data_IF_363295645756
#
_entry.id   IF_363295645756
#
_cell.length_a   1.000
_cell.length_b   1.000
_cell.length_c   1.000
_cell.angle_alpha   90.00
_cell.angle_beta   90.00
_cell.angle_gamma   90.00
#
_symmetry.space_group_name_H-M   'P 1'
#
loop_
_entity.id
_entity.type
_entity.pdbx_description
1 polymer ?
#
# COMPACT_ATOMS: atom_id res chain seq x y z
N UNK A 1 5.04 21.45 14.83
CA UNK A 1 5.95 20.81 16.05
C UNK A 1 6.97 20.23 14.93
N UNK A 2 8.52 21.17 15.29
CA UNK A 2 9.45 21.09 14.41
C UNK A 2 10.04 19.57 14.61
N UNK A 3 10.22 18.36 14.11
CA UNK A 3 11.02 17.42 14.30
C UNK A 3 12.22 17.75 13.52
N UNK A 4 13.18 18.34 14.27
CA UNK A 4 14.50 18.50 13.45
C UNK A 4 14.76 17.20 13.39
N UNK A 5 14.97 16.50 11.83
CA UNK A 5 15.58 15.45 11.44
C UNK A 5 17.17 15.74 11.26
N UNK A 6 17.84 15.54 12.62
CA UNK A 6 19.22 15.97 12.03
C UNK A 6 19.07 15.79 10.26
N UNK A 7 19.17 15.87 9.54
CA UNK A 7 19.78 15.99 7.92
C UNK A 7 20.74 14.82 7.94
N UNK A 8 20.73 13.83 7.02
CA UNK A 8 21.93 12.43 7.58
C UNK A 8 22.89 12.87 6.48
N UNK A 9 23.89 12.59 7.64
CA UNK A 9 25.45 13.13 6.57
C UNK A 9 25.86 12.56 5.74
N UNK A 10 25.99 13.42 4.23
CA UNK A 10 26.15 12.26 3.19
C UNK A 10 27.33 11.67 3.02
N UNK A 11 27.85 11.70 4.23
CA UNK A 11 29.21 10.23 4.12
C UNK A 11 28.70 9.09 4.66
N UNK A 12 27.26 8.98 5.11
CA UNK A 12 26.96 7.16 5.28
C UNK A 12 27.02 6.61 4.05
N UNK A 13 27.83 5.07 4.21
CA UNK A 13 27.75 4.40 3.89
C UNK A 13 25.92 3.47 3.24
N UNK A 14 26.02 3.74 2.08
CA UNK A 14 24.78 3.58 1.46
C UNK A 14 23.99 2.07 1.83
N UNK A 15 24.90 1.00 2.45
CA UNK A 15 24.13 -0.05 2.86
C UNK A 15 24.40 -0.51 4.42
N UNK A 16 25.14 0.03 5.29
CA UNK A 16 25.00 -0.11 6.73
C UNK A 16 23.43 -0.59 7.37
N UNK A 17 24.22 -1.74 7.76
CA UNK A 17 23.33 -2.67 8.79
C UNK A 17 23.55 -2.05 10.03
N UNK A 18 22.16 -1.58 10.43
CA UNK A 18 22.15 -1.44 12.17
C UNK A 18 21.10 -1.53 12.74
N UNK A 19 20.79 -1.27 13.78
CA UNK A 19 19.57 -1.19 14.78
C UNK A 19 18.51 -0.88 14.20
N UNK A 20 18.50 0.52 13.61
CA UNK A 20 17.67 1.75 13.15
C UNK A 20 17.47 0.84 11.71
N UNK A 21 18.17 0.36 10.35
CA UNK A 21 17.24 -0.59 9.50
C UNK A 21 16.78 -1.51 9.84
N UNK A 22 17.23 -2.51 10.89
CA UNK A 22 16.57 -3.41 11.33
C UNK A 22 14.35 -2.96 11.79
N UNK A 23 14.90 -1.80 12.84
CA UNK A 23 13.40 -1.66 13.55
C UNK A 23 13.25 -0.78 11.81
N UNK A 24 13.23 -0.46 11.18
CA UNK A 24 12.94 0.72 9.91
C UNK A 24 12.40 -0.23 9.02
N UNK A 25 13.01 -1.42 8.95
CA UNK A 25 12.13 -2.70 8.24
C UNK A 25 10.95 -2.92 8.16
N UNK A 26 10.59 -3.57 9.54
CA UNK A 26 9.49 -3.75 10.07
C UNK A 26 8.50 -2.48 10.14
N UNK A 27 8.86 -1.54 9.55
CA UNK A 27 7.74 -0.51 9.64
C UNK A 27 6.45 -0.58 8.60
N UNK A 28 6.98 -1.08 7.28
CA UNK A 28 6.18 -1.62 6.03
C UNK A 28 5.60 -2.72 6.48
N UNK A 29 5.76 -3.83 7.23
CA UNK A 29 4.72 -4.74 7.21
C UNK A 29 3.77 -4.20 7.70
N UNK A 30 3.73 -3.29 9.03
CA UNK A 30 2.17 -2.50 9.12
C UNK A 30 1.34 -2.59 8.31
N UNK A 31 1.85 -2.07 6.88
CA UNK A 31 0.74 -1.78 5.68
C UNK A 31 0.67 -2.91 5.12
N UNK A 32 2.18 -3.38 4.28
CA UNK A 32 2.32 -4.93 3.48
C UNK A 32 1.36 -6.28 3.91
N UNK A 33 1.88 -6.48 5.10
CA UNK A 33 1.05 -7.86 5.59
C UNK A 33 -0.45 -8.14 5.53
N UNK A 34 -1.36 -6.61 6.00
CA UNK A 34 -2.53 -6.93 6.07
C UNK A 34 -3.01 -6.95 4.64
N UNK A 35 -2.39 -6.06 3.80
CA UNK A 35 -2.68 -6.36 2.63
C UNK A 35 -2.20 -7.22 1.22
N UNK A 36 -1.18 -7.65 1.60
CA UNK A 36 -0.83 -8.97 0.99
C UNK A 36 -1.63 -10.02 1.42
N UNK A 37 -1.72 -10.23 2.91
CA UNK A 37 -2.77 -11.21 3.38
C UNK A 37 -3.88 -11.49 2.83
N UNK A 38 -4.84 -10.32 2.36
CA UNK A 38 -6.32 -9.81 1.95
C UNK A 38 -5.46 -10.43 0.66
N UNK A 39 -4.96 -9.88 -0.44
CA UNK A 39 -4.95 -10.54 -1.62
C UNK A 39 -4.55 -11.97 -1.68
N UNK A 40 -4.01 -12.73 -0.96
CA UNK A 40 -3.39 -13.94 -0.84
C UNK A 40 -4.53 -15.09 -0.44
N UNK A 41 -5.04 -14.54 0.79
CA UNK A 41 -6.17 -15.32 0.84
C UNK A 41 -7.66 -15.03 0.92
N UNK A 42 -7.99 -13.70 0.21
CA UNK A 42 -9.29 -13.51 0.06
C UNK A 42 -9.28 -13.51 -1.82
N UNK A 43 -8.51 -13.10 -2.18
CA UNK A 43 -8.22 -12.92 -3.81
C UNK A 43 -7.75 -14.35 -4.64
N UNK A 44 -6.98 -15.21 -3.66
CA UNK A 44 -5.77 -16.41 -4.12
C UNK A 44 -4.63 -15.66 -5.13
N UNK A 45 -4.31 -14.97 -4.65
CA UNK A 45 -2.58 -14.83 -4.87
C UNK A 45 -2.11 -15.69 -4.82
N UNK A 46 -0.81 -16.42 -5.67
CA UNK A 46 0.17 -17.32 -4.85
C UNK A 46 0.75 -16.57 -4.20
N UNK A 47 1.20 -16.94 -2.65
CA UNK A 47 1.85 -16.41 -1.41
C UNK A 47 3.49 -16.29 -1.93
N UNK A 48 4.19 -17.42 -2.45
CA UNK A 48 5.51 -17.12 -2.75
C UNK A 48 5.74 -15.96 -3.96
N UNK A 49 4.93 -15.99 -5.01
CA UNK A 49 4.72 -14.69 -6.44
C UNK A 49 4.70 -13.41 -5.26
N UNK A 50 4.00 -13.48 -4.25
CA UNK A 50 3.73 -12.29 -3.99
C UNK A 50 4.73 -11.58 -3.41
N UNK A 51 5.68 -12.65 -2.35
CA UNK A 51 6.70 -12.24 -1.55
C UNK A 51 7.70 -12.18 -2.47
N UNK A 52 7.91 -13.08 -3.08
CA UNK A 52 9.51 -13.10 -4.56
C UNK A 52 9.37 -11.68 -4.93
N UNK A 53 8.41 -11.10 -5.78
CA UNK A 53 8.32 -10.24 -6.62
C UNK A 53 8.09 -8.50 -5.62
N UNK A 54 8.19 -8.81 -4.54
CA UNK A 54 7.80 -7.71 -3.23
C UNK A 54 8.94 -7.55 -2.71
N UNK A 55 10.19 -8.87 -2.78
CA UNK A 55 11.39 -8.86 -2.59
C UNK A 55 12.12 -8.62 -3.12
N UNK A 56 11.98 -8.53 -4.83
CA UNK A 56 12.80 -8.33 -5.81
C UNK A 56 12.82 -6.68 -6.26
N UNK A 57 11.24 -6.11 -5.71
CA UNK A 57 11.22 -4.76 -5.79
C UNK A 57 12.29 -3.85 -4.86
N UNK A 58 11.66 -4.77 -3.58
CA UNK A 58 12.55 -4.11 -2.58
C UNK A 58 13.87 -4.15 -2.73
N UNK A 59 14.57 -4.85 -3.00
CA UNK A 59 16.35 -4.99 -3.47
C UNK A 59 16.48 -4.28 -4.25
N UNK A 60 15.86 -4.10 -5.58
CA UNK A 60 16.42 -3.36 -6.46
C UNK A 60 16.16 -1.68 -6.26
N UNK A 61 15.08 -0.93 -5.49
CA UNK A 61 14.97 0.01 -5.26
C UNK A 61 15.84 0.34 -3.72
N UNK A 62 16.33 -0.34 -3.01
CA UNK A 62 17.64 -0.16 -2.26
C UNK A 62 18.43 -0.20 -2.83
N UNK A 63 18.98 -1.07 -3.90
CA UNK A 63 20.16 -0.39 -5.05
C UNK A 63 20.32 0.77 -5.69
N UNK A 64 19.04 1.17 -6.34
CA UNK A 64 18.60 2.01 -7.62
C UNK A 64 19.18 3.24 -6.49
N UNK A 65 17.94 3.53 -6.03
CA UNK A 65 18.01 5.07 -4.69
C UNK A 65 19.19 5.44 -3.55
N UNK A 66 19.85 4.07 -3.32
CA UNK A 66 20.77 4.16 -1.62
C UNK A 66 20.21 4.66 -0.52
N UNK A 67 19.17 4.77 -0.70
CA UNK A 67 18.40 5.26 0.45
C UNK A 67 17.25 4.44 0.76
N UNK A 68 16.83 4.83 2.25
CA UNK A 68 15.47 4.23 2.36
C UNK A 68 14.78 4.00 1.72
N UNK A 69 14.01 3.16 0.96
CA UNK A 69 12.86 2.90 0.15
C UNK A 69 12.00 2.18 0.43
N UNK A 70 10.17 3.01 0.31
CA UNK A 70 9.33 2.21 0.52
C UNK A 70 8.74 1.43 -0.86
N UNK A 71 8.05 -0.12 -0.18
CA UNK A 71 7.89 -0.80 -1.36
C UNK A 71 6.40 -1.29 -0.47
N UNK A 72 5.18 -0.55 -1.23
CA UNK A 72 4.04 -1.36 -0.61
C UNK A 72 2.93 -1.74 -1.58
N UNK A 73 1.87 -2.36 -1.08
CA UNK A 73 1.16 -3.17 -2.14
C UNK A 73 -0.15 -1.69 -2.71
N UNK A 74 -0.29 -1.55 -3.73
CA UNK A 74 -1.48 -0.43 -4.06
C UNK A 74 -2.45 -0.43 -3.60
N UNK A 75 -2.45 0.35 -2.87
CA UNK A 75 -3.89 0.53 -1.63
C UNK A 75 -5.00 0.54 -2.39
N UNK A 76 -5.74 1.53 -3.22
CA UNK A 76 -7.17 1.68 -3.94
C UNK A 76 -7.12 0.08 -4.77
N UNK A 77 -6.31 -0.02 -5.19
CA UNK A 77 -6.37 -1.84 -6.29
C UNK A 77 -6.94 -2.62 -5.39
N UNK A 78 -6.01 -2.60 -3.91
CA UNK A 78 -6.05 -4.00 -3.44
C UNK A 78 -7.40 -3.63 -2.52
N UNK A 79 -7.88 -2.30 -1.99
CA UNK A 79 -8.70 -2.35 -1.26
C UNK A 79 -10.33 -2.79 -2.43
N UNK A 80 -10.19 -2.48 -3.48
CA UNK A 80 -11.51 -2.75 -4.32
C UNK A 80 -11.40 -4.50 -4.96
N UNK A 81 -10.49 -4.79 -5.10
CA UNK A 81 -9.90 -6.03 -5.79
C UNK A 81 -10.73 -6.93 -4.35
N UNK A 82 -9.99 -6.96 -2.74
CA UNK A 82 -10.77 -7.44 -1.70
C UNK A 82 -12.19 -7.59 -1.74
N UNK A 83 -12.75 -5.89 -1.98
CA UNK A 83 -14.10 -5.85 -1.77
C UNK A 83 -14.90 -5.97 -2.80
N UNK A 84 -14.11 -6.35 -3.97
CA UNK A 84 -15.00 -6.93 -5.49
C UNK A 84 -15.04 -8.32 -4.92
N UNK A 85 -13.78 -9.14 -4.93
CA UNK A 85 -13.36 -10.75 -4.73
C UNK A 85 -12.95 -10.47 -6.26
N UNK A 86 -12.51 -9.88 -6.55
CA UNK A 86 -11.76 -9.89 -8.00
C UNK A 86 -10.28 -11.03 -7.88
N UNK A 87 -10.69 -11.52 -9.40
CA UNK A 87 -9.73 -12.60 -9.33
C UNK A 87 -8.03 -12.52 -9.77
N UNK A 88 -7.50 -13.47 -9.70
CA UNK A 88 -5.78 -13.19 -9.42
C UNK A 88 -5.16 -12.63 -10.96
N UNK A 89 -5.93 -13.00 -12.15
CA UNK A 89 -5.99 -12.67 -13.67
C UNK A 89 -6.38 -11.20 -13.68
N UNK A 90 -7.30 -10.79 -12.73
CA UNK A 90 -7.53 -9.21 -13.22
C UNK A 90 -6.85 -8.64 -12.42
N UNK A 91 -5.97 -8.86 -10.90
CA UNK A 91 -5.50 -8.07 -10.37
C UNK A 91 -4.04 -8.00 -10.99
N UNK A 92 -3.32 -9.23 -11.75
CA UNK A 92 -2.32 -8.79 -12.71
C UNK A 92 -2.33 -8.72 -13.86
N UNK A 93 -3.60 -8.39 -14.14
CA UNK A 93 -4.03 -7.51 -15.96
C UNK A 93 -3.51 -6.14 -15.22
N UNK A 94 -4.54 -5.54 -13.59
CA UNK A 94 -3.91 -4.42 -13.55
C UNK A 94 -2.89 -3.86 -13.63
N UNK A 95 -2.12 -4.63 -12.80
CA UNK A 95 -0.61 -4.63 -12.45
C UNK A 95 0.07 -4.71 -14.00
N UNK A 96 0.17 -5.03 -14.92
CA UNK A 96 0.15 -5.12 -16.17
C UNK A 96 0.13 -3.70 -16.78
N UNK A 97 -0.78 -2.73 -16.81
CA UNK A 97 -1.46 -1.89 -16.83
C UNK A 97 -0.57 -0.33 -16.73
N UNK A 98 -0.73 -0.35 -14.89
CA UNK A 98 -0.32 0.29 -14.25
C UNK A 98 0.94 0.26 -14.45
N UNK A 99 1.95 -0.40 -14.64
CA UNK A 99 3.21 -0.73 -15.57
C UNK A 99 3.49 0.16 -16.69
N UNK A 100 2.38 -0.01 -17.72
CA UNK A 100 2.59 0.23 -18.85
C UNK A 100 2.46 1.90 -18.49
N UNK A 101 1.63 2.41 -17.81
CA UNK A 101 1.42 4.11 -17.82
C UNK A 101 2.90 4.52 -16.68
N UNK A 102 3.02 4.17 -15.76
CA UNK A 102 4.07 3.84 -14.79
C UNK A 102 5.59 4.26 -16.14
N UNK A 103 5.68 3.25 -17.00
CA UNK A 103 6.96 3.47 -17.95
C UNK A 103 6.75 4.20 -18.81
N UNK A 104 5.47 4.75 -19.08
CA UNK A 104 4.99 5.75 -19.93
C UNK A 104 5.52 7.32 -19.47
N UNK A 105 5.45 7.49 -17.91
CA UNK A 105 5.04 8.70 -17.27
C UNK A 105 6.83 8.42 -16.98
N UNK A 106 7.34 7.64 -16.99
CA UNK A 106 8.99 7.89 -16.75
C UNK A 106 10.04 8.40 -18.00
N UNK A 107 9.03 8.83 -18.94
CA UNK A 107 9.47 9.55 -20.28
C UNK A 107 9.47 11.09 -19.39
N UNK A 108 10.67 11.73 -19.89
CA UNK A 108 10.71 13.27 -19.36
C UNK A 108 9.30 13.84 -19.50
N UNK A 109 8.63 14.79 -19.03
CA UNK A 109 7.91 16.12 -19.72
C UNK A 109 5.99 15.39 -19.68
N UNK A 110 5.76 14.14 -19.75
CA UNK A 110 4.64 12.89 -19.52
C UNK A 110 4.29 13.55 -18.23
N UNK A 111 4.78 12.84 -17.04
CA UNK A 111 4.85 12.92 -15.45
C UNK A 111 3.76 14.45 -15.20
N UNK A 112 4.71 16.06 -15.87
CA UNK A 112 4.52 16.94 -15.61
C UNK A 112 3.18 17.29 -15.91
N UNK A 113 2.74 17.16 -16.84
CA UNK A 113 1.33 17.22 -18.01
C UNK A 113 0.02 16.31 -17.17
N UNK A 114 0.78 14.80 -16.91
CA UNK A 114 -0.57 14.37 -15.87
C UNK A 114 -0.66 14.99 -14.22
N UNK A 115 0.28 15.61 -13.43
CA UNK A 115 0.14 16.26 -12.30
C UNK A 115 -0.96 17.44 -12.28
N UNK A 116 -1.14 17.79 -13.91
CA UNK A 116 -1.99 18.90 -13.71
C UNK A 116 -3.36 18.69 -13.81
N UNK A 117 -3.25 17.55 -14.22
CA UNK A 117 -5.32 16.06 -14.61
C UNK A 117 -5.57 16.21 -12.95
N UNK A 118 -4.13 15.65 -11.72
CA UNK A 118 -4.40 14.61 -10.88
C UNK A 118 -4.45 15.81 -9.21
N UNK A 119 -5.42 16.83 -9.36
CA UNK A 119 -5.31 18.11 -8.75
C UNK A 119 -5.36 16.98 -7.28
N UNK A 120 -5.51 18.40 -5.86
CA UNK A 120 -5.71 17.50 -4.47
C UNK A 120 -7.23 17.49 -4.43
N UNK A 121 -8.51 17.98 -4.74
CA UNK A 121 -9.52 17.79 -4.36
C UNK A 121 -9.47 16.33 -5.17
N UNK A 122 -9.19 15.87 -6.54
CA UNK A 122 -9.45 14.58 -6.64
C UNK A 122 -8.99 13.49 -6.15
N UNK A 123 -7.74 13.42 -5.77
CA UNK A 123 -6.82 12.54 -4.74
C UNK A 123 -7.40 12.62 -3.35
N UNK A 124 -7.67 13.52 -2.62
CA UNK A 124 -8.62 13.51 -1.15
C UNK A 124 -10.04 12.66 -1.87
N UNK A 125 -10.84 12.79 -2.73
CA UNK A 125 -11.92 12.45 -3.34
C UNK A 125 -11.76 10.73 -3.33
N UNK A 126 -10.73 10.20 -4.11
CA UNK A 126 -10.44 8.99 -3.84
C UNK A 126 -10.13 8.41 -2.39
N UNK A 127 -8.90 9.36 -1.64
CA UNK A 127 -8.50 8.57 -0.47
C UNK A 127 -9.92 8.45 0.42
N UNK A 128 -10.45 9.45 0.09
CA UNK A 128 -12.01 9.27 1.14
C UNK A 128 -12.48 8.12 1.02
N UNK A 129 -12.38 7.90 -0.33
CA UNK A 129 -13.74 6.58 -0.91
C UNK A 129 -12.69 4.92 -0.60
N UNK A 130 -11.54 5.04 -0.76
CA UNK A 130 -10.31 3.96 -0.13
C UNK A 130 -10.56 4.12 0.88
N UNK A 131 -10.65 4.92 2.12
CA UNK A 131 -10.59 5.04 3.08
C UNK A 131 -12.24 4.29 3.92
N UNK A 132 -13.23 5.18 3.13
CA UNK A 132 -14.29 4.16 3.39
C UNK A 132 -14.41 2.70 3.29
N UNK A 133 -13.74 2.52 2.20
CA UNK A 133 -13.77 0.79 1.60
C UNK A 133 -13.20 0.13 2.35
N UNK A 134 -11.96 0.61 3.39
CA UNK A 134 -11.25 0.10 3.88
C UNK A 134 -11.66 -0.44 5.61
N UNK A 135 -12.71 0.54 5.53
CA UNK A 135 -13.71 0.36 7.37
C UNK A 135 -14.32 -0.31 6.85
N UNK A 136 -15.28 -0.29 5.52
CA UNK A 136 -16.17 -1.36 5.08
C UNK A 136 -15.92 -2.77 5.04
N UNK A 137 -14.95 -3.23 4.38
CA UNK A 137 -13.89 -4.24 4.70
C UNK A 137 -13.22 -4.99 6.13
N UNK A 138 -13.17 -3.81 6.36
CA UNK A 138 -12.82 -3.92 7.73
C UNK A 138 -13.99 -5.10 8.83
N UNK A 139 -14.98 -4.52 8.36
CA UNK A 139 -15.93 -5.19 9.35
C UNK A 139 -16.75 -6.43 8.39
N UNK A 140 -17.22 -6.35 7.58
CA UNK A 140 -17.12 -7.76 6.69
C UNK A 140 -15.91 -8.86 6.78
N UNK A 141 -14.96 -8.17 7.15
CA UNK A 141 -14.14 -9.39 7.37
C UNK A 141 -14.13 -10.05 8.85
N UNK A 142 -14.86 -9.75 9.96
CA UNK A 142 -14.80 -9.30 11.52
C UNK A 142 -16.47 -10.46 11.16
N UNK A 143 -17.46 -10.12 10.27
CA UNK A 143 -19.05 -10.54 10.27
C UNK A 143 -18.61 -12.34 9.53
N UNK A 144 -18.07 -12.07 8.70
CA UNK A 144 -17.76 -13.55 7.97
C UNK A 144 -16.24 -13.20 7.60
N UNK A 145 -16.05 -13.83 8.32
CA UNK A 145 -14.42 -14.50 8.32
C UNK A 145 -14.09 -15.63 7.10
N UNK A 146 -12.80 -15.63 6.05
CA UNK A 146 -12.66 -16.80 5.68
C UNK A 146 -12.43 -17.69 6.33
N UNK A 147 -12.43 -19.13 5.75
CA UNK A 147 -12.50 -20.07 5.97
C UNK A 147 -11.40 -20.65 6.81
N UNK A 148 -9.71 -19.98 6.01
CA UNK A 148 -9.19 -20.33 5.97
C UNK A 148 -8.05 -19.34 8.01
N UNK A 149 -8.29 -18.43 7.89
CA UNK A 149 -8.88 -18.06 9.52
C UNK A 149 -9.43 -18.81 10.58
N UNK A 150 -9.05 -20.12 10.82
CA UNK A 150 -8.83 -20.95 12.05
C UNK A 150 -8.79 -20.66 13.13
N UNK A 151 -9.91 -20.84 13.91
CA UNK A 151 -8.98 -20.17 15.34
C UNK A 151 -10.43 -19.02 15.65
N UNK A 152 -10.73 -18.17 15.20
CA UNK A 152 -11.76 -17.15 14.83
C UNK A 152 -12.62 -17.40 16.52
N UNK A 153 -12.52 -16.35 17.61
CA UNK A 153 -13.50 -16.30 18.69
C UNK A 153 -14.97 -16.02 18.46
N UNK A 154 -16.05 -16.81 19.06
CA UNK A 154 -17.43 -16.95 18.64
C UNK A 154 -17.47 -15.06 18.88
N UNK A 155 -18.56 -15.04 18.39
CA UNK A 155 -19.11 -13.74 18.85
C UNK A 155 -19.20 -13.13 20.03
N UNK A 156 -19.11 -12.47 20.92
CA UNK A 156 -18.68 -10.58 20.56
C UNK A 156 -17.01 -10.67 20.50
N UNK A 157 -16.67 -12.08 20.94
CA UNK A 157 -14.89 -11.13 21.27
C UNK A 157 -14.45 -10.82 20.02
N UNK A 158 -14.21 -11.17 18.62
CA UNK A 158 -13.79 -10.76 18.03
C UNK A 158 -14.01 -8.89 17.73
N UNK A 159 -15.38 -8.38 18.04
CA UNK A 159 -16.17 -7.14 18.31
C UNK A 159 -14.49 -6.22 19.35
N UNK A 160 -14.94 -6.53 20.32
CA UNK A 160 -14.30 -6.53 21.60
C UNK A 160 -12.27 -6.12 21.55
N UNK A 161 -12.18 -7.31 20.85
CA UNK A 161 -10.88 -7.40 20.60
C UNK A 161 -10.30 -6.65 19.47
N UNK A 162 -10.92 -6.52 18.00
CA UNK A 162 -11.14 -5.04 17.25
C UNK A 162 -10.69 -3.67 17.78
N UNK A 163 -11.92 -3.59 18.24
CA UNK A 163 -11.92 -2.24 19.49
C UNK A 163 -10.60 -2.13 20.55
N UNK A 164 -10.00 -2.91 20.94
CA UNK A 164 -9.45 -3.09 21.46
C UNK A 164 -7.71 -2.35 21.03
N UNK A 165 -7.39 -3.41 19.64
CA UNK A 165 -6.42 -3.41 18.89
C UNK A 165 -6.43 -1.98 18.14
N UNK A 166 -7.80 -1.35 17.95
CA UNK A 166 -7.86 -0.04 17.36
C UNK A 166 -7.06 0.76 18.22
N UNK A 167 -7.80 0.82 19.06
CA UNK A 167 -7.84 2.13 20.17
C UNK A 167 -6.03 1.82 20.49
N UNK A 168 -5.45 0.60 21.06
CA UNK A 168 -4.29 0.19 21.01
C UNK A 168 -3.58 0.45 19.79
N UNK A 169 -3.35 0.87 18.58
CA UNK A 169 -2.69 1.34 17.30
C UNK A 169 -3.11 2.85 17.24
N UNK A 170 -4.02 3.50 17.56
CA UNK A 170 -4.37 5.26 17.74
C UNK A 170 -3.30 5.26 18.69
N UNK A 171 -3.59 4.73 19.61
CA UNK A 171 -2.44 5.24 21.03
C UNK A 171 -1.43 5.42 20.62
N UNK A 172 -0.77 3.95 20.15
CA UNK A 172 1.09 3.87 19.43
C UNK A 172 1.09 4.37 18.64
N UNK A 173 0.63 5.17 17.75
CA UNK A 173 0.35 6.51 16.68
C UNK A 173 1.08 7.67 17.12
N UNK A 174 -0.07 7.67 18.16
CA UNK A 174 0.16 9.01 19.52
C UNK A 174 1.47 9.21 20.02
N UNK A 175 1.73 8.19 20.41
CA UNK A 175 3.06 7.92 21.70
C UNK A 175 4.05 7.49 20.62
N UNK A 176 4.23 7.23 19.34
CA UNK A 176 5.04 6.88 18.43
C UNK A 176 5.43 5.63 19.01
N UNK A 177 4.97 4.67 19.47
CA UNK A 177 5.41 3.04 19.41
C UNK A 177 5.13 2.22 18.32
N UNK A 178 5.31 2.44 17.13
CA UNK A 178 4.39 1.71 15.98
C UNK A 178 5.13 0.33 16.41
N UNK A 179 6.07 -0.12 16.73
CA UNK A 179 5.83 -1.53 16.90
C UNK A 179 5.09 -2.27 18.13
N UNK A 180 4.28 -1.41 18.68
CA UNK A 180 2.94 -2.07 19.10
C UNK A 180 1.85 -3.08 18.12
N UNK A 181 1.89 -2.34 17.17
CA UNK A 181 0.69 -2.90 15.89
C UNK A 181 1.65 -4.44 15.60
N UNK A 182 2.72 -4.62 15.41
CA UNK A 182 3.24 -5.20 15.29
C UNK A 182 3.00 -6.44 16.49
N UNK A 183 3.11 -6.02 17.62
CA UNK A 183 3.49 -6.64 18.82
C UNK A 183 1.60 -7.14 19.16
N UNK A 184 0.80 -6.90 18.67
CA UNK A 184 -0.69 -7.09 18.26
C UNK A 184 -1.21 -8.28 17.82
N UNK A 185 -0.54 -8.28 16.57
CA UNK A 185 -0.66 -8.96 15.56
C UNK A 185 -0.12 -10.12 15.86
N UNK A 186 1.66 -10.29 16.47
CA UNK A 186 2.16 -11.63 16.97
C UNK A 186 1.87 -11.91 18.28
N UNK A 187 1.06 -11.45 19.22
CA UNK A 187 0.59 -12.02 19.84
C UNK A 187 -0.80 -12.67 19.63
N UNK A 188 -1.48 -11.83 19.02
CA UNK A 188 -2.68 -12.80 18.52
C UNK A 188 -2.67 -13.69 17.25
N UNK A 189 -1.34 -13.92 16.68
CA UNK A 189 -0.71 -15.06 15.87
C UNK A 189 -0.11 -16.43 17.34
N UNK A 190 0.35 -15.88 17.81
CA UNK A 190 0.72 -16.41 18.77
C UNK A 190 -0.72 -17.53 20.02
N UNK A 191 -1.74 -16.92 20.00
CA UNK A 191 -2.81 -17.15 20.70
C UNK A 191 -3.60 -18.26 19.74
N UNK A 192 -3.62 -17.87 18.71
CA UNK A 192 -4.28 -19.16 17.61
C UNK A 192 -3.14 -20.15 17.25
N UNK A 193 -2.09 -20.11 17.11
CA UNK A 193 -1.02 -21.55 16.99
C UNK A 193 -1.20 -21.96 18.61
N UNK A 194 -1.74 -21.72 19.47
CA UNK A 194 -1.69 -22.47 20.84
C UNK A 194 -3.00 -23.55 20.35
N UNK A 195 -4.08 -23.13 19.73
CA UNK A 195 -5.17 -23.68 19.41
C UNK A 195 -5.08 -24.69 18.20
N UNK A 196 -4.15 -24.53 17.43
CA UNK A 196 -4.29 -24.99 16.22
C UNK A 196 -2.93 -25.65 16.10
N UNK A 197 -3.01 -27.34 16.31
CA UNK A 197 -1.95 -27.99 15.45
C UNK A 197 -1.52 -27.99 14.26
N UNK A 198 -0.97 -26.58 13.51
CA UNK A 198 -1.05 -27.00 12.23
C UNK A 198 0.45 -27.92 11.47
N UNK A 199 0.10 -28.84 10.91
CA UNK A 199 1.64 -29.30 10.40
C UNK A 199 1.86 -28.95 9.16
N UNK A 200 3.09 -28.57 9.40
CA UNK A 200 3.97 -26.96 8.54
C UNK A 200 5.04 -28.25 7.91
N UNK A 201 4.93 -28.39 6.81
CA UNK A 201 5.97 -28.92 6.08
C UNK A 201 7.10 -28.61 5.87
N UNK A 202 8.51 -29.22 5.56
CA UNK A 202 9.84 -28.73 5.94
C UNK A 202 9.76 -27.33 4.86
N UNK A 203 11.09 -27.18 4.92
CA UNK A 203 11.38 -25.92 3.28
C UNK A 203 10.63 -26.59 2.19
N UNK A 204 10.51 -26.05 1.06
CA UNK A 204 10.72 -26.41 -0.28
C UNK A 204 10.64 -25.29 -1.18
N UNK A 205 11.96 -25.45 -2.20
CA UNK A 205 12.01 -24.20 -3.16
C UNK A 205 11.09 -24.11 -4.09
N UNK A 206 10.30 -23.32 -4.67
CA UNK A 206 9.68 -22.75 -5.12
C UNK A 206 9.69 -21.09 -6.16
N UNK A 207 9.87 -21.61 -7.90
CA UNK A 207 9.83 -20.42 -8.11
C UNK A 207 8.23 -19.93 -8.52
N UNK A 208 8.34 -18.56 -9.05
CA UNK A 208 6.39 -18.00 -9.26
C UNK A 208 6.91 -18.11 -10.27
N UNK A 209 5.27 -18.54 -11.13
CA UNK A 209 5.23 -19.69 -12.30
C UNK A 209 4.81 -18.01 -13.41
N UNK A 210 4.91 -17.82 -14.65
CA UNK A 210 4.65 -17.27 -16.11
C UNK A 210 3.19 -17.06 -15.95
N UNK A 211 2.42 -15.97 -15.19
CA UNK A 211 1.28 -15.65 -15.43
C UNK A 211 0.84 -14.74 -16.42
N UNK A 212 -0.01 -15.28 -17.67
CA UNK A 212 -0.74 -14.14 -18.51
C UNK A 212 -2.11 -14.23 -18.37
N UNK A 213 -2.93 -12.59 -18.03
CA UNK A 213 -3.70 -12.49 -17.90
C UNK A 213 -4.00 -12.97 -19.51
N UNK A 214 -5.70 -13.79 -19.34
CA UNK A 214 -6.96 -13.05 -20.28
C UNK A 214 -7.02 -12.08 -20.94
N UNK A 215 -6.97 -11.41 -22.33
CA UNK A 215 -7.50 -10.70 -23.15
C UNK A 215 -8.85 -9.70 -22.17
N UNK A 216 -9.75 -10.75 -21.94
CA UNK A 216 -11.31 -10.20 -20.88
C UNK A 216 -10.99 -9.38 -19.68
N UNK A 217 -9.84 -9.90 -19.18
CA UNK A 217 -9.33 -8.97 -17.81
C UNK A 217 -8.92 -7.73 -17.90
N UNK A 218 -8.17 -7.20 -18.72
CA UNK A 218 -7.91 -5.62 -19.03
C UNK A 218 -8.75 -4.81 -18.89
N UNK A 219 -10.42 -4.85 -19.84
CA UNK A 219 -11.06 -3.83 -19.42
C UNK A 219 -11.47 -3.95 -18.08
N UNK A 220 -12.06 -5.10 -17.76
CA UNK A 220 -12.47 -4.49 -16.37
C UNK A 220 -11.13 -4.29 -14.97
N UNK A 221 -9.94 -4.87 -15.40
CA UNK A 221 -8.76 -3.97 -14.52
C UNK A 221 -8.63 -2.70 -14.82
N UNK A 222 -8.99 -2.28 -15.81
CA UNK A 222 -8.46 -0.72 -16.23
C UNK A 222 -9.73 -0.33 -15.41
N UNK A 223 -11.21 -0.24 -15.93
CA UNK A 223 -12.22 0.46 -15.38
C UNK A 223 -12.01 0.43 -13.61
N UNK A 224 -11.91 -0.78 -13.25
CA UNK A 224 -12.38 -1.24 -11.61
C UNK A 224 -10.96 -0.90 -10.84
N UNK A 225 -9.82 -0.79 -11.47
CA UNK A 225 -8.63 -0.99 -10.72
C UNK A 225 -7.29 0.03 -10.83
N UNK A 226 -7.35 0.32 -12.66
CA UNK A 226 -6.32 0.82 -12.66
C UNK A 226 -6.76 2.70 -12.65
N UNK A 227 -8.03 2.79 -13.17
CA UNK A 227 -8.20 4.04 -13.38
C UNK A 227 -8.69 5.00 -12.32
N UNK A 228 -8.55 4.53 -10.70
CA UNK A 228 -8.97 4.57 -9.53
C UNK A 228 -7.64 5.17 -8.61
N UNK A 229 -6.77 3.96 -9.06
CA UNK A 229 -5.41 3.90 -8.52
C UNK A 229 -4.34 5.23 -8.95
N UNK A 230 -4.58 5.20 -10.32
CA UNK A 230 -3.25 6.12 -11.05
C UNK A 230 -3.49 7.23 -10.33
N UNK A 231 -4.86 7.92 -9.70
CA UNK A 231 -4.22 9.84 -8.92
C UNK A 231 -3.55 9.52 -7.92
N UNK A 232 -3.81 8.07 -7.28
CA UNK A 232 -3.20 7.98 -5.91
C UNK A 232 -1.80 7.56 -5.79
N UNK A 233 -1.22 6.87 -7.17
CA UNK A 233 -0.05 6.53 -7.44
C UNK A 233 0.88 7.55 -7.66
N UNK A 234 0.10 8.59 -8.52
CA UNK A 234 0.80 9.67 -9.32
C UNK A 234 1.13 10.95 -8.27
N UNK A 235 -0.02 11.10 -7.01
CA UNK A 235 0.48 11.83 -6.38
C UNK A 235 0.65 11.66 -4.83
N UNK A 236 0.76 10.26 -4.19
CA UNK A 236 0.87 10.05 -3.10
C UNK A 236 2.50 9.17 -3.32
N UNK A 237 2.82 8.33 -4.26
CA UNK A 237 3.80 7.40 -4.50
C UNK A 237 4.51 8.01 -5.64
N UNK A 238 4.52 9.04 -6.25
CA UNK A 238 5.37 9.43 -7.20
C UNK A 238 6.01 10.91 -6.61
N UNK A 239 4.43 12.16 -6.58
CA UNK A 239 5.55 13.39 -6.39
C UNK A 239 5.92 13.44 -5.02
N UNK A 240 4.90 12.94 -3.66
CA UNK A 240 4.87 13.01 -2.46
C UNK A 240 5.93 12.33 -1.57
N UNK A 241 6.75 11.40 -2.32
CA UNK A 241 7.38 10.22 -1.85
C UNK A 241 8.52 11.58 -2.45
N UNK A 242 9.09 11.52 -3.88
CA UNK A 242 10.15 12.40 -4.02
C UNK A 242 10.38 13.60 -3.32
N UNK A 243 9.51 14.59 -2.71
CA UNK A 243 9.55 15.72 -1.59
C UNK A 243 9.54 15.10 -0.59
N UNK A 244 9.67 13.98 0.16
CA UNK A 244 9.57 13.82 1.21
C UNK A 244 10.84 13.07 1.24
N UNK A 245 11.43 12.35 0.40
CA UNK A 245 13.10 11.96 0.03
C UNK A 245 13.64 13.09 0.11
N UNK A 246 13.80 14.09 -0.27
CA UNK A 246 14.50 15.09 -0.34
C UNK A 246 14.45 16.10 0.97
N UNK A 247 13.29 16.26 1.61
CA UNK A 247 13.00 16.61 2.84
C UNK A 247 13.83 15.73 4.26
N UNK A 248 13.77 14.57 4.49
CA UNK A 248 14.19 14.20 5.23
C UNK A 248 15.79 13.54 4.98
N UNK A 249 16.11 13.50 3.66
CA UNK A 249 17.56 12.83 3.29
C UNK A 249 18.56 13.56 2.87
N UNK A 250 17.95 14.89 2.34
CA UNK A 250 18.64 15.53 1.60
C UNK A 250 19.36 15.52 0.43
N UNK A 251 20.94 15.96 0.50
CA UNK A 251 21.86 15.40 -0.66
C UNK A 251 21.76 13.64 -1.00
N UNK A 252 21.74 12.77 0.30
CA UNK A 252 21.13 11.66 0.12
C UNK A 252 20.46 10.94 -0.77
N UNK A 253 19.35 11.86 -1.04
CA UNK A 253 17.76 11.88 -2.25
C UNK A 253 18.51 12.17 -3.99
N UNK A 254 19.58 12.40 -4.02
CA UNK A 254 19.96 12.63 -4.75
C UNK A 254 19.75 11.89 -6.35
N UNK A 255 19.16 10.93 -6.18
CA UNK A 255 18.91 9.30 -6.96
C UNK A 255 17.21 8.91 -6.97
N UNK A 256 16.77 10.07 -6.10
CA UNK A 256 14.92 10.45 -6.10
C UNK A 256 14.69 11.12 -7.00
N UNK A 257 13.94 10.88 -7.75
CA UNK A 257 13.12 11.83 -9.15
C UNK A 257 11.95 11.09 -9.28
N UNK A 258 10.82 11.88 -9.45
CA UNK A 258 9.67 11.29 -10.31
C UNK A 258 9.70 10.64 -11.19
N UNK A 259 10.72 10.96 -12.20
CA UNK A 259 10.93 10.09 -13.25
C UNK A 259 11.23 8.35 -13.05
N UNK A 260 12.63 8.41 -12.12
CA UNK A 260 13.06 7.07 -11.62
C UNK A 260 12.02 6.52 -10.84
N UNK A 261 11.24 7.21 -9.71
CA UNK A 261 10.65 6.55 -9.30
C UNK A 261 9.09 6.05 -10.62
N UNK A 262 8.93 6.30 -11.13
CA UNK A 262 8.05 6.23 -12.19
C UNK A 262 8.22 4.44 -13.00
N UNK A 263 9.90 4.80 -13.68
CA UNK A 263 10.65 3.33 -13.63
C UNK A 263 10.49 2.38 -12.94
N UNK A 264 11.20 2.61 -11.60
CA UNK A 264 10.88 1.31 -10.67
C UNK A 264 9.73 1.15 -10.46
N UNK A 265 8.75 1.64 -9.89
CA UNK A 265 7.50 1.28 -9.96
C UNK A 265 6.96 0.01 -11.68
N UNK A 266 6.79 0.91 -12.41
CA UNK A 266 6.62 0.20 -13.60
C UNK A 266 7.78 -1.04 -14.06
N UNK A 267 8.73 -1.33 -14.02
CA UNK A 267 9.37 -2.57 -14.11
C UNK A 267 9.08 -3.34 -12.55
N UNK A 268 8.73 -2.97 -12.00
CA UNK A 268 8.15 -3.88 -10.44
C UNK A 268 6.77 -3.97 -10.67
N UNK A 269 6.14 -3.55 -11.23
CA UNK A 269 4.73 -3.71 -11.67
C UNK A 269 4.76 -5.28 -12.99
N UNK A 270 5.79 -4.74 -13.96
CA UNK A 270 5.63 -5.51 -14.77
C UNK A 270 6.29 -7.09 -14.64
N UNK A 271 6.96 -7.11 -13.80
CA UNK A 271 7.95 -8.28 -13.26
C UNK A 271 6.50 -8.76 -12.42
N UNK A 272 5.94 -8.14 -11.34
CA UNK A 272 4.99 -8.45 -10.68
C UNK A 272 3.71 -8.91 -11.64
N UNK A 273 3.37 -8.54 -11.94
CA UNK A 273 1.59 -8.53 -12.96
C UNK A 273 2.34 -9.87 -14.25
N UNK A 274 3.69 -10.28 -14.69
CA UNK A 274 4.07 -11.29 -15.24
C UNK A 274 4.51 -12.71 -14.39
N UNK A 275 4.84 -12.55 -13.04
CA UNK A 275 5.18 -13.65 -11.99
C UNK A 275 4.33 -13.74 -10.94
N UNK A 276 3.05 -13.42 -11.22
CA UNK A 276 1.94 -13.81 -10.42
C UNK A 276 1.50 -13.01 -9.11
N UNK A 277 2.54 -12.02 -8.90
CA UNK A 277 3.03 -11.23 -7.72
C UNK A 277 2.07 -9.56 -7.50
N UNK A 278 1.72 -9.45 -6.86
CA UNK A 278 0.69 -8.44 -5.98
C UNK A 278 1.26 -7.26 -6.78
N UNK A 279 0.47 -6.08 -7.29
CA UNK A 279 0.73 -4.94 -7.80
C UNK A 279 1.44 -3.86 -6.70
N UNK A 280 2.33 -3.66 -6.85
CA UNK A 280 3.03 -2.01 -5.87
C UNK A 280 3.19 -1.03 -6.22
N UNK A 281 3.53 -0.16 -4.95
CA UNK A 281 3.94 1.35 -5.78
C UNK A 281 5.13 1.60 -4.52
N UNK A 282 5.26 2.80 -4.32
CA UNK A 282 6.58 3.53 -3.55
C UNK A 282 5.96 4.31 -2.56
N UNK A 283 5.25 4.25 -1.56
CA UNK A 283 4.24 4.96 -0.84
C UNK A 283 4.68 6.10 0.06
N UNK A 284 4.50 7.01 -0.11
CA UNK A 284 5.35 8.64 1.19
C UNK A 284 4.97 8.38 2.68
N UNK A 285 4.20 7.82 2.70
CA UNK A 285 3.70 7.10 4.42
C UNK A 285 4.69 6.03 4.54
N UNK A 286 5.11 4.93 3.64
CA UNK A 286 6.21 4.07 4.31
C UNK A 286 7.45 5.12 4.41
N UNK A 287 7.85 5.59 3.31
CA UNK A 287 8.92 6.12 3.59
C UNK A 287 9.47 7.15 5.10
N UNK A 288 8.13 8.06 5.46
CA UNK A 288 7.99 8.73 6.54
C UNK A 288 8.05 7.44 7.97
N UNK A 289 7.59 6.67 7.88
CA UNK A 289 7.74 5.21 8.81
C UNK A 289 9.09 4.75 8.77
N UNK A 290 9.60 4.57 7.67
CA UNK A 290 10.88 3.90 7.98
C UNK A 290 12.05 4.79 8.67
N UNK A 291 12.01 6.24 8.34
CA UNK A 291 12.53 7.38 8.47
C UNK A 291 11.89 7.51 10.05
N UNK A 292 11.52 7.54 10.58
CA UNK A 292 10.52 7.97 12.25
C UNK A 292 11.35 6.63 12.51
N UNK A 293 11.24 5.18 12.09
CA UNK A 293 11.70 4.21 13.17
C UNK A 293 13.38 4.00 13.24
N UNK A 294 14.24 5.04 12.22
CA UNK A 294 15.50 4.74 12.56
C UNK A 294 16.13 4.47 11.32
N UNK A 295 15.17 4.03 10.01
CA UNK A 295 16.22 3.68 9.04
C UNK A 295 16.56 4.63 8.83
N UNK A 296 17.96 4.77 8.20
CA UNK A 296 19.17 5.87 6.96
C UNK A 296 19.75 5.52 6.32
N UNK A 297 19.76 4.62 6.17
CA UNK A 297 20.43 3.34 4.83
C UNK A 297 19.89 2.53 3.72
N UNK A 298 19.90 2.67 2.65
CA UNK A 298 19.50 1.46 1.44
C UNK A 298 19.69 -0.25 2.53
N UNK A 299 20.06 -0.22 3.39
CA UNK A 299 20.31 -1.53 4.41
C UNK A 299 19.22 -2.12 4.80
N UNK A 300 18.47 -1.40 5.18
CA UNK A 300 16.96 -1.61 5.39
C UNK A 300 16.05 -2.27 4.44
N UNK A 301 16.29 -1.73 3.23
CA UNK A 301 16.16 -2.79 2.14
C UNK A 301 16.35 -3.74 1.49
N UNK A 302 18.20 -3.88 1.93
CA UNK A 302 18.63 -5.51 1.59
C UNK A 302 18.18 -5.83 2.46
N UNK A 303 17.87 -6.09 3.78
CA UNK A 303 17.32 -6.69 5.05
C UNK A 303 15.92 -7.28 4.63
N UNK A 304 15.00 -6.44 4.32
CA UNK A 304 13.50 -6.65 3.93
C UNK A 304 13.48 -7.94 2.87
N UNK A 305 14.20 -7.08 1.82
CA UNK A 305 14.02 -7.67 0.50
C UNK A 305 14.53 -8.78 0.30
N UNK A 306 15.82 -9.37 1.09
CA UNK A 306 16.31 -10.59 1.19
C UNK A 306 14.96 -11.40 2.20
N UNK A 307 14.96 -10.66 3.55
CA UNK A 307 14.07 -11.79 4.13
C UNK A 307 12.64 -12.31 3.72
N UNK A 308 11.99 -11.06 2.48
CA UNK A 308 10.90 -11.54 1.58
C UNK A 308 11.29 -12.97 0.71
N UNK A 309 12.37 -12.69 -0.10
CA UNK A 309 12.94 -13.42 -1.17
C UNK A 309 13.15 -14.86 -0.30
N UNK A 310 13.86 -14.83 0.76
CA UNK A 310 13.88 -16.08 1.90
C UNK A 310 12.68 -16.45 1.93
N UNK A 311 11.39 -15.95 2.50
CA UNK A 311 10.41 -16.36 2.55
C UNK A 311 9.34 -17.35 1.62
N UNK A 312 9.70 -16.21 0.68
CA UNK A 312 8.44 -16.21 -0.96
C UNK A 312 9.15 -17.72 -1.80
N UNK A 313 11.04 -17.81 -1.92
CA UNK A 313 11.40 -19.37 -2.42
C UNK A 313 11.86 -20.32 -1.61
N UNK A 314 11.95 -20.16 -0.38
CA UNK A 314 11.18 -21.54 0.66
C UNK A 314 10.64 -22.04 1.67
N UNK A 315 9.97 -21.26 1.91
CA UNK A 315 9.19 -21.30 3.06
C UNK A 315 7.53 -20.87 2.83
N UNK A 316 7.12 -20.88 1.10
CA UNK A 316 5.54 -20.33 0.84
C UNK A 316 4.57 -20.82 1.83
N UNK A 317 4.90 -22.58 2.01
CA UNK A 317 3.61 -23.26 2.25
C UNK A 317 3.49 -22.94 4.01
N UNK A 318 4.65 -22.51 4.84
CA UNK A 318 4.73 -21.98 6.16
C UNK A 318 4.02 -20.65 6.10
N UNK A 319 4.39 -19.64 5.14
CA UNK A 319 3.96 -18.16 5.45
C UNK A 319 2.15 -18.35 4.81
N UNK A 320 1.90 -19.42 4.20
CA UNK A 320 0.42 -19.02 3.73
C UNK A 320 -0.47 -19.82 5.43
N UNK A 321 0.23 -20.49 5.98
CA UNK A 321 -0.28 -21.25 7.39
C UNK A 321 -0.05 -20.25 8.49
N UNK A 322 1.34 -19.44 8.62
CA UNK A 322 1.53 -18.46 9.35
C UNK A 322 0.01 -16.76 9.06
N UNK A 323 0.08 -17.11 8.22
CA UNK A 323 -0.72 -15.77 7.51
C UNK A 323 -2.46 -16.33 7.75
N UNK A 324 -2.65 -17.59 7.66
CA UNK A 324 -4.38 -18.33 8.58
C UNK A 324 -4.09 -18.16 10.01
N UNK A 325 -2.95 -17.78 10.54
CA UNK A 325 -2.98 -17.71 12.06
C UNK A 325 -3.28 -16.32 12.69
N UNK A 326 -3.16 -15.50 11.67
CA UNK A 326 -2.70 -13.84 11.96
C UNK A 326 -4.63 -13.92 12.60
N UNK A 327 -5.18 -13.48 13.68
CA UNK A 327 -6.34 -13.00 14.25
C UNK A 327 -6.88 -11.85 13.21
N UNK A 328 -7.85 -12.45 12.79
CA UNK A 328 -9.00 -11.52 11.87
C UNK A 328 -9.46 -10.29 12.45
N UNK A 329 -9.36 -10.14 13.99
CA UNK A 329 -9.73 -9.16 14.22
C UNK A 329 -8.81 -8.14 14.47
N UNK A 330 -7.28 -8.60 14.43
CA UNK A 330 -6.19 -7.79 14.50
C UNK A 330 -6.13 -7.30 12.75
N UNK A 331 -6.09 -7.98 11.93
CA UNK A 331 -6.23 -7.14 10.33
C UNK A 331 -7.11 -6.59 10.37
N UNK A 332 -8.53 -6.79 10.83
CA UNK A 332 -9.81 -5.94 10.77
C UNK A 332 -9.39 -4.78 11.64
N UNK A 333 -8.59 -4.46 12.38
CA UNK A 333 -8.30 -3.37 13.24
C UNK A 333 -7.32 -2.46 12.75
N UNK A 334 -6.40 -3.21 11.83
CA UNK A 334 -5.62 -2.71 10.62
C UNK A 334 -6.15 -1.99 9.68
N UNK A 335 -7.09 -2.56 8.74
CA UNK A 335 -7.60 -2.17 8.32
C UNK A 335 -8.77 -0.68 8.40
N UNK A 336 -9.27 -0.88 9.54
CA UNK A 336 -9.61 0.28 10.09
C UNK A 336 -9.20 1.17 10.49
N UNK A 337 -7.92 1.55 10.98
CA UNK A 337 -6.76 1.93 11.13
C UNK A 337 -6.57 3.35 10.08
N UNK A 338 -6.28 2.24 8.87
CA UNK A 338 -5.72 2.83 7.68
C UNK A 338 -6.88 3.39 6.84
N UNK A 339 -8.06 2.98 6.71
CA UNK A 339 -9.13 3.75 6.53
C UNK A 339 -9.74 4.67 6.61
N UNK A 340 -9.37 4.78 8.49
CA UNK A 340 -9.78 6.53 8.91
C UNK A 340 -8.73 7.14 8.64
N UNK A 341 -7.35 6.61 8.49
CA UNK A 341 -6.49 7.77 8.52
C UNK A 341 -6.71 8.16 6.82
N UNK A 342 -6.65 7.14 6.41
CA UNK A 342 -7.19 7.86 4.37
C UNK A 342 -8.15 8.83 4.54
N UNK A 343 -9.24 8.63 5.28
CA UNK A 343 -10.31 9.48 4.75
C UNK A 343 -10.58 10.47 5.59
N UNK A 344 -9.24 10.79 6.73
CA UNK A 344 -9.05 12.12 7.32
C UNK A 344 -8.43 12.99 6.69
N UNK A 345 -7.73 12.28 5.28
CA UNK A 345 -7.15 13.41 4.52
C UNK A 345 -8.16 14.68 4.23
N UNK A 346 -9.30 14.19 3.85
CA UNK A 346 -10.23 15.20 3.46
C UNK A 346 -10.52 16.50 3.99
N UNK A 347 -10.27 16.05 5.28
CA UNK A 347 -9.95 17.33 6.44
C UNK A 347 -9.50 18.49 5.66
N UNK A 348 -8.04 18.57 4.89
CA UNK A 348 -7.49 19.70 4.72
C UNK A 348 -7.98 20.46 3.21
N UNK A 349 -9.07 20.07 2.94
CA UNK A 349 -9.97 20.79 1.98
C UNK A 349 -11.03 21.49 2.57
N UNK A 350 -11.52 22.42 2.07
CA UNK A 350 -12.65 23.73 2.35
C UNK A 350 -13.91 23.88 1.29
N UNK A 351 -14.48 24.28 1.49
CA UNK A 351 -15.65 24.45 0.87
C UNK A 351 -16.34 23.56 -0.14
N UNK A 352 -16.42 24.17 -1.80
CA UNK A 352 -17.45 23.39 -2.37
C UNK A 352 -15.97 22.56 -2.79
N UNK A 353 -14.43 22.19 -2.68
CA UNK A 353 -13.78 21.12 -2.80
C UNK A 353 -13.93 20.02 -1.76
N UNK A 354 -14.21 20.54 -0.53
CA UNK A 354 -14.70 19.55 0.55
C UNK A 354 -16.03 18.88 0.16
N UNK A 355 -16.86 19.31 -0.51
CA UNK A 355 -18.31 18.91 -0.58
C UNK A 355 -18.12 17.59 -2.09
N UNK A 356 -16.95 18.29 -2.86
CA UNK A 356 -17.06 17.69 -4.18
C UNK A 356 -16.28 16.15 -3.30
N UNK A 357 -15.17 16.45 -2.64
CA UNK A 357 -14.32 15.33 -2.46
C UNK A 357 -15.62 14.52 -1.79
N UNK A 358 -16.30 14.96 -0.47
CA UNK A 358 -17.07 14.50 0.64
C UNK A 358 -17.87 13.07 -0.51
N UNK A 359 -18.62 13.69 -1.28
CA UNK A 359 -19.92 13.47 -2.03
C UNK A 359 -19.19 12.45 -3.06
N UNK A 360 -18.32 12.76 -3.81
CA UNK A 360 -17.12 11.70 -5.14
C UNK A 360 -17.01 10.63 -4.06
N UNK A 361 -16.18 10.68 -3.32
CA UNK A 361 -15.85 9.74 -2.42
C UNK A 361 -17.11 8.50 -1.64
N UNK A 362 -18.04 9.10 -1.44
CA UNK A 362 -18.76 8.41 -0.74
C UNK A 362 -19.80 7.26 -1.67
N UNK A 363 -20.16 8.08 -2.75
CA UNK A 363 -20.78 7.74 -3.78
C UNK A 363 -19.46 6.03 -4.75
N UNK A 364 -18.75 6.48 -5.08
CA UNK A 364 -17.85 5.21 -5.18
C UNK A 364 -17.67 4.44 -4.10
N UNK A 365 -17.56 4.65 -2.77
CA UNK A 365 -17.45 3.82 -1.61
C UNK A 365 -18.66 3.01 -1.70
N UNK A 366 -19.60 3.64 -1.53
CA UNK A 366 -21.44 2.93 -2.04
C UNK A 366 -21.70 2.03 -3.17
N UNK A 367 -21.08 2.39 -4.04
CA UNK A 367 -20.97 1.05 -5.41
C UNK A 367 -19.59 0.25 -5.25
N UNK A 368 -18.65 0.41 -4.30
CA UNK A 368 -17.20 -0.37 -4.40
C UNK A 368 -16.84 -0.05 -5.54
N UNK A 369 -16.61 1.10 -6.53
CA UNK A 369 -16.51 1.37 -7.59
C UNK A 369 -15.78 2.79 -7.68
N UNK A 370 -14.51 2.92 -7.41
CA UNK A 370 -13.43 4.32 -7.24
C UNK A 370 -13.39 5.19 -8.68
N UNK A 371 -13.91 4.24 -10.05
CA UNK A 371 -13.73 4.60 -10.69
C UNK A 371 -14.99 6.30 -11.08
N UNK A 372 -16.27 5.73 -10.71
CA UNK A 372 -16.98 6.78 -10.08
C UNK A 372 -16.73 8.14 -9.43
N UNK A 373 -15.56 7.50 -8.56
CA UNK A 373 -15.24 9.00 -7.74
C UNK A 373 -13.95 9.71 -8.75
N UNK A 374 -13.26 8.67 -9.11
CA UNK A 374 -12.15 9.72 -9.82
C UNK A 374 -13.08 10.51 -11.13
N UNK A 375 -13.68 9.73 -11.76
CA UNK A 375 -15.24 10.35 -13.15
C UNK A 375 -15.64 11.57 -12.48
N UNK A 376 -16.01 11.78 -11.31
CA UNK A 376 -17.10 12.73 -11.02
C UNK A 376 -16.00 13.87 -10.63
N UNK A 377 -15.25 13.58 -9.60
CA UNK A 377 -13.99 14.19 -9.28
C UNK A 377 -13.73 15.20 -9.80
N UNK A 378 -13.13 14.39 -11.39
CA UNK A 378 -12.03 15.19 -12.61
C UNK A 378 -13.33 15.86 -13.80
N UNK A 379 -14.54 15.03 -13.45
CA UNK A 379 -15.64 16.04 -14.35
C UNK A 379 -15.89 17.47 -13.71
N UNK A 380 -15.82 17.22 -12.35
CA UNK A 380 -16.60 18.39 -11.21
C UNK A 380 -15.36 20.03 -11.14
N UNK A 381 -14.09 18.79 -11.00
CA UNK A 381 -13.26 19.90 -10.99
C UNK A 381 -12.53 20.59 -12.21
N UNK A 382 -12.51 19.91 -13.21
CA UNK A 382 -11.88 20.66 -14.78
C UNK A 382 -13.51 21.49 -15.19
N UNK A 383 -14.41 20.92 -15.16
CA UNK A 383 -16.13 21.64 -15.56
C UNK A 383 -15.48 23.14 -14.64
N UNK A 384 -15.58 22.96 -13.61
CA UNK A 384 -15.78 24.90 -12.91
C UNK A 384 -14.47 25.42 -13.47
N UNK A 385 -13.24 24.86 -13.86
CA UNK A 385 -12.11 25.77 -14.50
C UNK A 385 -12.56 26.13 -15.61
N UNK A 386 -13.12 25.37 -16.86
CA UNK A 386 -13.82 25.69 -18.15
C UNK A 386 -14.75 27.00 -17.72
N UNK A 387 -15.98 26.62 -16.52
CA UNK A 387 -17.29 27.92 -16.52
C UNK A 387 -16.29 28.80 -15.94
N UNK A 388 -15.55 28.84 -15.05
CA UNK A 388 -15.10 29.99 -14.18
C UNK A 388 -13.66 30.44 -14.42
N UNK A 389 -12.79 30.80 -14.93
CA UNK A 389 -11.38 30.57 -15.87
C UNK A 389 -10.82 32.00 -14.49
N UNK A 390 -11.44 32.64 -13.67
CA UNK A 390 -11.05 33.51 -12.98
C UNK A 390 -10.65 32.97 -11.50
N UNK A 391 -11.24 32.00 -11.06
CA UNK A 391 -10.96 31.24 -10.09
C UNK A 391 -9.53 30.12 -9.88
N UNK A 392 -8.79 30.43 -10.98
CA UNK A 392 -7.62 29.21 -11.10
C UNK A 392 -6.21 30.51 -10.60
N UNK A 393 -6.71 31.59 -10.74
CA UNK A 393 -5.23 32.60 -10.68
C UNK A 393 -4.65 32.94 -9.25
N UNK A 394 -5.33 32.25 -8.49
CA UNK A 394 -5.25 32.44 -6.84
C UNK A 394 -4.72 31.62 -5.76
N UNK A 395 -4.46 30.35 -6.51
CA UNK A 395 -3.82 28.89 -5.59
C UNK A 395 -2.39 28.59 -6.77
N UNK A 396 -1.77 29.62 -7.47
CA UNK A 396 -0.48 29.12 -8.17
C UNK A 396 1.00 29.70 -7.59
#
# INVERSE_FOLDING_TARGET
>A
MNIATTPVAPDQAPFRIGLGEVTGAVADLGVMVPLATALILVNGLDAGAVLVCAGLLVVATGLVFRVPFPVQPLKALTVVAVAQQLSPGVIHAAGLEIAAVLLLLSIRHVADVVARVFTKPVVRALQLGVGVLLVVTSIKLVLNPPEIFSGTPAAPWPWILMIVAFVGMVVAARTRHYWVALGVLALGAAATATSASPHVGGPSFSLPDLQIPAAGAFASAFFLLVVPQLPLTFGNAVVAVNDLAHEYLGAAAARVSPSRVCLSAGIGNTVSGLLGGMPMCHGAGGLTAHIRLGARSAGMNMLLGASLLLLGLFFTAQVVVILGMLPVWGLAAFLAYAGLRHAWLVSDLRGVDLVLAVVAGALGAWFANLAITAGLALLVVHGRRVISPRAGNLEA
#
